data_IF_184995123304
#
_entry.id   IF_184995123304
#
_cell.length_a   1.000
_cell.length_b   1.000
_cell.length_c   1.000
_cell.angle_alpha   90.00
_cell.angle_beta   90.00
_cell.angle_gamma   90.00
#
_symmetry.space_group_name_H-M   'P 1'
#
loop_
_entity.id
_entity.type
_entity.pdbx_description
1 polymer ?
#
# COMPACT_ATOMS: atom_id res chain seq x y z
N UNK A 1 -24.67 12.13 -28.07
CA UNK A 1 -25.54 13.10 -27.22
C UNK A 1 -24.39 12.91 -25.92
N UNK A 2 -23.58 14.40 -26.26
CA UNK A 2 -22.03 14.33 -25.33
C UNK A 2 -22.44 14.49 -23.78
N UNK A 3 -22.42 13.61 -22.88
CA UNK A 3 -22.05 14.10 -21.39
C UNK A 3 -20.51 14.07 -21.04
N UNK A 4 -20.44 15.43 -20.30
CA UNK A 4 -19.46 15.86 -20.19
C UNK A 4 -19.23 14.93 -18.61
N UNK A 5 -17.78 14.75 -18.73
CA UNK A 5 -16.86 13.79 -17.18
C UNK A 5 -17.01 15.12 -16.32
N UNK A 6 -17.69 14.59 -14.88
CA UNK A 6 -17.69 15.66 -14.01
C UNK A 6 -16.07 15.60 -13.57
N UNK A 7 -15.56 16.82 -13.78
CA UNK A 7 -14.52 17.03 -12.95
C UNK A 7 -14.30 16.39 -11.49
N UNK A 8 -13.40 15.83 -11.83
CA UNK A 8 -12.54 14.85 -10.22
C UNK A 8 -12.15 15.70 -9.25
N UNK A 9 -12.75 15.43 -8.09
CA UNK A 9 -12.30 16.34 -7.26
C UNK A 9 -10.52 16.43 -6.77
N UNK A 10 -10.12 17.48 -6.92
CA UNK A 10 -8.80 17.37 -6.92
C UNK A 10 -8.74 19.13 -5.80
N UNK A 11 -10.06 19.33 -5.67
CA UNK A 11 -10.47 20.91 -5.06
C UNK A 11 -10.98 20.87 -3.50
N UNK A 12 -10.28 20.16 -2.40
CA UNK A 12 -10.63 20.37 -1.26
C UNK A 12 -9.34 20.70 -0.84
N UNK A 13 -7.88 20.11 -1.05
CA UNK A 13 -6.37 20.59 -1.00
C UNK A 13 -6.15 21.45 -1.26
N UNK A 14 -6.67 22.48 -2.31
CA UNK A 14 -5.89 23.56 -3.01
C UNK A 14 -6.50 24.78 -2.24
N UNK A 15 -7.18 24.93 -1.20
CA UNK A 15 -7.85 26.06 -0.32
C UNK A 15 -7.51 26.08 0.59
N UNK A 16 -6.31 25.14 0.99
CA UNK A 16 -4.97 25.50 2.42
C UNK A 16 -3.66 26.05 1.74
N UNK A 17 -3.54 25.79 0.40
CA UNK A 17 -2.35 25.82 0.06
C UNK A 17 -2.35 27.14 -1.03
N UNK A 18 -3.29 27.73 -0.98
CA UNK A 18 -3.22 29.52 -1.66
C UNK A 18 -3.41 30.43 -0.42
N UNK A 19 -2.82 30.59 0.51
CA UNK A 19 -1.89 31.36 0.83
C UNK A 19 -0.83 31.08 2.53
N UNK A 20 -0.58 29.85 2.72
CA UNK A 20 1.15 29.65 2.80
C UNK A 20 2.61 30.35 1.87
N UNK A 21 2.57 31.49 1.73
CA UNK A 21 3.63 31.99 2.00
C UNK A 21 4.11 31.52 3.00
N UNK A 22 5.47 31.03 3.07
CA UNK A 22 6.47 30.95 4.17
C UNK A 22 6.56 32.37 4.61
N UNK A 23 5.68 33.21 5.66
CA UNK A 23 6.37 34.44 6.30
C UNK A 23 7.52 34.02 6.60
N UNK A 24 8.60 34.71 5.85
CA UNK A 24 10.05 34.92 5.92
C UNK A 24 9.56 35.97 7.61
N UNK A 25 9.56 35.56 8.33
CA UNK A 25 9.66 36.49 9.60
C UNK A 25 11.35 36.27 9.86
N UNK A 26 12.08 37.15 9.12
CA UNK A 26 13.40 37.93 9.44
C UNK A 26 12.93 38.38 10.70
N UNK A 27 12.66 38.64 11.89
CA UNK A 27 12.45 39.30 12.32
C UNK A 27 13.16 38.13 13.38
N UNK A 28 13.97 39.25 14.28
CA UNK A 28 15.01 38.87 15.47
C UNK A 28 14.23 39.12 16.44
N UNK A 29 12.98 38.56 16.75
CA UNK A 29 12.20 38.58 17.49
C UNK A 29 12.50 37.38 18.96
N UNK A 30 13.20 38.26 19.72
CA UNK A 30 13.35 38.21 20.88
C UNK A 30 13.05 36.75 22.08
N UNK A 31 14.29 36.35 22.48
CA UNK A 31 13.95 35.07 23.54
C UNK A 31 13.18 34.90 24.46
N UNK A 32 11.70 35.96 24.53
CA UNK A 32 10.82 35.58 25.61
C UNK A 32 9.81 34.99 25.26
N UNK A 33 9.55 34.05 24.36
CA UNK A 33 8.48 32.88 24.34
C UNK A 33 8.88 31.92 25.41
N UNK A 34 7.91 31.44 26.46
CA UNK A 34 8.23 30.83 27.51
C UNK A 34 8.24 28.91 26.97
N UNK A 35 9.26 28.92 27.26
CA UNK A 35 10.11 27.38 26.64
C UNK A 35 9.32 26.23 26.15
N UNK A 36 8.23 25.85 27.61
CA UNK A 36 7.22 24.70 27.41
C UNK A 36 6.15 25.12 26.22
N UNK A 37 6.16 26.56 25.88
CA UNK A 37 4.89 26.71 24.57
C UNK A 37 5.74 26.40 23.76
N UNK A 38 6.78 26.84 23.55
CA UNK A 38 7.23 26.85 22.04
C UNK A 38 8.27 25.43 21.98
N UNK A 39 8.37 24.64 22.86
CA UNK A 39 8.22 22.94 22.57
C UNK A 39 6.79 22.41 22.10
N UNK A 40 5.65 22.70 22.84
CA UNK A 40 4.48 21.82 22.40
C UNK A 40 4.12 22.27 21.10
N UNK A 41 4.47 23.57 20.76
CA UNK A 41 4.23 23.60 19.17
C UNK A 41 5.32 23.52 18.27
N UNK A 42 6.12 23.06 18.92
CA UNK A 42 7.24 22.42 17.65
C UNK A 42 6.74 21.17 17.42
N UNK A 43 6.36 20.17 18.56
CA UNK A 43 5.99 18.54 18.91
C UNK A 43 4.62 19.06 17.87
N UNK A 44 3.37 19.61 18.23
CA UNK A 44 2.77 19.26 17.30
C UNK A 44 2.77 19.92 16.01
N UNK A 45 4.11 20.98 15.53
CA UNK A 45 4.40 20.88 13.90
C UNK A 45 4.60 19.55 13.53
N UNK A 46 5.48 19.05 14.12
CA UNK A 46 6.27 17.31 13.80
C UNK A 46 5.33 16.72 13.82
N UNK A 47 4.46 16.25 14.56
CA UNK A 47 3.06 15.40 14.54
C UNK A 47 2.06 15.93 13.31
N UNK A 48 2.24 16.69 13.17
CA UNK A 48 1.31 17.07 12.25
C UNK A 48 1.89 17.18 10.70
N UNK A 49 3.09 17.20 10.48
CA UNK A 49 3.78 16.71 9.31
C UNK A 49 3.41 15.24 9.21
N UNK A 50 3.61 14.07 10.32
CA UNK A 50 3.83 13.05 10.11
C UNK A 50 2.58 12.24 9.80
N UNK A 51 1.09 12.76 10.53
CA UNK A 51 0.21 12.70 10.14
C UNK A 51 -0.20 13.11 8.85
N UNK A 52 0.56 14.15 8.05
CA UNK A 52 0.07 14.29 6.59
C UNK A 52 1.06 13.48 5.90
N UNK A 53 1.92 13.02 6.25
CA UNK A 53 3.09 12.11 5.38
C UNK A 53 2.13 10.42 5.21
N UNK A 54 1.36 10.25 6.54
CA UNK A 54 1.04 8.89 6.64
C UNK A 54 -0.27 8.68 5.94
N UNK A 55 -1.16 10.57 5.94
CA UNK A 55 -2.47 10.46 5.26
C UNK A 55 -2.48 10.77 3.73
N UNK A 56 -1.32 10.77 3.38
CA UNK A 56 -0.90 10.23 2.04
C UNK A 56 -0.71 9.09 1.09
N UNK A 57 -0.21 8.24 2.27
CA UNK A 57 0.29 7.08 2.40
C UNK A 57 -1.19 6.01 2.51
N UNK A 58 -1.94 6.61 3.45
CA UNK A 58 -3.52 6.04 3.95
C UNK A 58 -4.45 5.90 2.65
N UNK A 59 -4.19 7.72 2.04
CA UNK A 59 -4.87 7.74 1.03
C UNK A 59 -4.77 6.67 -0.55
N UNK A 60 -3.72 6.09 -0.66
CA UNK A 60 -3.55 5.46 -1.57
C UNK A 60 -4.28 3.94 -1.70
N UNK A 61 -4.53 4.07 -0.86
CA UNK A 61 -6.15 2.05 0.00
C UNK A 61 -7.11 2.61 -0.30
N UNK A 62 -7.57 4.18 -0.48
CA UNK A 62 -8.75 4.45 -0.69
C UNK A 62 -9.63 4.73 0.38
N UNK A 63 -9.44 4.35 1.59
CA UNK A 63 -9.47 4.21 2.71
C UNK A 63 -11.01 5.90 2.82
N UNK A 64 -11.92 5.56 3.34
CA UNK A 64 -12.74 7.16 4.20
C UNK A 64 -11.64 7.83 5.27
N UNK A 65 -10.82 8.67 4.91
CA UNK A 65 -10.07 9.21 6.14
C UNK A 65 -10.51 10.67 6.32
N UNK A 66 -11.97 10.44 5.95
CA UNK A 66 -12.69 12.08 6.27
C UNK A 66 -12.77 12.69 7.96
N UNK A 67 -13.11 11.42 8.76
CA UNK A 67 -13.17 11.61 10.29
C UNK A 67 -11.03 12.07 10.59
N UNK A 68 -9.88 11.49 9.88
CA UNK A 68 -8.62 11.56 10.39
C UNK A 68 -8.54 13.14 10.07
N UNK A 69 -9.48 13.47 8.49
CA UNK A 69 -8.85 14.59 7.92
C UNK A 69 -9.45 15.56 8.78
N UNK A 70 -11.03 15.52 9.48
CA UNK A 70 -11.64 16.48 9.97
C UNK A 70 -11.14 16.70 11.00
N UNK A 71 -10.48 15.64 12.03
CA UNK A 71 -9.60 16.18 13.12
C UNK A 71 -8.28 16.87 12.86
N UNK A 72 -7.42 16.44 12.02
CA UNK A 72 -6.36 17.23 11.35
C UNK A 72 -6.62 18.70 11.33
N UNK A 73 -7.81 19.03 10.43
CA UNK A 73 -8.25 20.38 10.44
C UNK A 73 -8.24 21.14 11.97
N UNK A 74 -8.73 20.68 12.51
CA UNK A 74 -8.86 21.11 13.88
C UNK A 74 -8.03 21.15 14.80
N UNK A 75 -6.75 20.09 14.53
CA UNK A 75 -5.60 20.02 15.00
C UNK A 75 -4.60 21.31 14.29
N UNK A 76 -4.92 21.55 13.13
CA UNK A 76 -4.54 22.79 12.66
C UNK A 76 -4.71 24.36 13.13
N UNK A 77 -5.90 24.33 13.21
CA UNK A 77 -6.48 25.35 13.92
C UNK A 77 -6.32 26.01 14.99
N UNK A 78 -6.11 24.64 15.86
CA UNK A 78 -4.97 25.15 17.28
C UNK A 78 -4.28 25.11 17.66
N UNK A 79 -3.25 24.82 16.31
CA UNK A 79 -1.89 25.20 16.28
C UNK A 79 -2.17 26.52 16.36
N UNK A 80 -2.25 26.88 14.49
CA UNK A 80 -2.41 28.41 14.64
C UNK A 80 -2.56 29.49 15.72
N UNK A 81 -4.04 29.01 16.47
CA UNK A 81 -4.12 30.08 17.49
C UNK A 81 -3.22 29.90 18.85
N UNK A 82 -1.98 28.99 18.79
CA UNK A 82 -0.98 28.41 19.38
C UNK A 82 0.17 29.53 19.52
N UNK A 83 0.48 30.13 17.82
CA UNK A 83 1.12 30.86 17.86
C UNK A 83 0.71 31.85 18.31
N UNK A 84 -0.26 32.80 17.72
CA UNK A 84 -0.93 33.98 17.64
C UNK A 84 -0.63 34.17 19.54
N UNK A 85 -1.64 33.51 20.03
CA UNK A 85 -1.17 33.19 21.71
C UNK A 85 0.09 33.69 22.34
N UNK A 86 1.37 32.66 21.55
CA UNK A 86 2.13 32.74 22.33
C UNK A 86 3.23 33.82 21.77
N UNK A 87 3.30 34.23 20.37
CA UNK A 87 4.26 35.04 19.67
C UNK A 87 3.79 36.49 19.97
N UNK A 88 2.20 36.94 19.24
CA UNK A 88 1.69 37.92 19.39
C UNK A 88 0.89 38.46 20.48
N UNK A 89 0.40 37.59 21.36
CA UNK A 89 -0.33 37.81 22.37
C UNK A 89 0.26 37.92 23.96
N UNK A 90 1.50 37.43 24.09
CA UNK A 90 2.37 36.77 25.12
C UNK A 90 1.46 36.37 26.66
N UNK A 91 0.99 35.77 25.84
CA UNK A 91 0.12 34.45 26.41
C UNK A 91 0.64 33.16 26.20
N UNK A 92 1.74 32.98 26.93
CA UNK A 92 2.09 31.63 26.71
C UNK A 92 1.39 30.54 27.69
N UNK A 93 0.22 31.04 28.64
CA UNK A 93 -0.30 29.74 29.64
C UNK A 93 -1.37 29.57 27.93
N UNK A 94 -1.88 30.33 27.69
CA UNK A 94 -3.15 30.07 26.21
C UNK A 94 -2.55 29.39 25.19
N UNK A 95 -1.20 29.70 24.73
CA UNK A 95 -0.16 29.12 23.49
C UNK A 95 0.02 27.85 23.69
N UNK A 96 0.66 27.67 25.33
CA UNK A 96 0.21 26.00 25.39
C UNK A 96 -0.63 25.49 25.72
N UNK A 97 -1.65 25.76 26.09
CA UNK A 97 -3.23 25.04 26.32
C UNK A 97 -3.30 24.59 24.55
N UNK A 98 -3.24 25.93 23.73
CA UNK A 98 -3.56 25.85 22.26
C UNK A 98 -2.82 24.30 21.73
N UNK A 99 -1.35 24.11 22.12
CA UNK A 99 -0.61 23.43 21.59
C UNK A 99 -0.52 22.20 21.81
N UNK A 100 -1.32 21.93 23.21
CA UNK A 100 -1.47 20.43 23.95
C UNK A 100 -2.90 19.87 23.36
N UNK A 101 -3.48 20.57 22.90
CA UNK A 101 -5.11 20.27 22.40
C UNK A 101 -4.07 19.77 21.06
N UNK A 102 -3.53 20.09 20.34
CA UNK A 102 -3.45 19.91 18.96
C UNK A 102 -1.99 18.57 19.05
N UNK A 103 -1.78 18.54 19.75
CA UNK A 103 -0.98 17.37 20.19
C UNK A 103 -1.79 16.11 20.61
N UNK A 104 -2.38 16.23 21.46
CA UNK A 104 -3.67 15.10 21.64
C UNK A 104 -4.33 14.23 20.16
N UNK A 105 -5.14 16.37 19.85
CA UNK A 105 -5.69 15.38 18.82
C UNK A 105 -4.83 14.89 17.55
N UNK A 106 -3.62 14.70 17.21
CA UNK A 106 -2.80 14.65 16.12
C UNK A 106 -2.45 12.92 16.86
N UNK A 107 -1.93 12.85 17.77
CA UNK A 107 -1.76 11.71 18.58
C UNK A 107 -2.95 10.99 18.30
N UNK A 108 -4.11 10.81 18.50
CA UNK A 108 -5.28 10.25 17.89
C UNK A 108 -5.50 9.39 16.69
N UNK A 109 -5.43 11.10 15.91
CA UNK A 109 -5.43 10.72 14.41
C UNK A 109 -4.18 9.62 14.25
N UNK A 110 -2.94 9.91 14.80
CA UNK A 110 -1.92 8.82 14.33
C UNK A 110 -2.72 7.26 14.57
N UNK A 111 -2.67 7.30 15.99
CA UNK A 111 -3.29 5.78 16.19
C UNK A 111 -4.70 4.84 14.93
N UNK A 112 -5.02 6.04 15.05
CA UNK A 112 -6.65 5.85 13.68
C UNK A 112 -5.64 5.52 12.28
N UNK A 113 -4.83 6.10 11.88
CA UNK A 113 -4.21 5.98 10.64
C UNK A 113 -3.00 4.72 10.66
N UNK A 114 -2.22 4.86 11.74
CA UNK A 114 -1.35 3.09 12.12
C UNK A 114 -2.50 2.13 11.97
N UNK A 115 -3.27 1.94 12.94
CA UNK A 115 -4.17 1.21 12.71
C UNK A 115 -5.19 0.83 11.94
N UNK A 116 -5.18 0.93 10.75
CA UNK A 116 -5.46 1.14 9.21
C UNK A 116 -4.79 0.74 8.26
N UNK A 117 -3.58 0.73 8.60
CA UNK A 117 -2.22 0.71 7.92
C UNK A 117 -1.66 -1.04 7.98
N UNK A 118 -1.70 -0.98 9.28
CA UNK A 118 -1.72 -2.05 10.05
C UNK A 118 -3.19 -3.28 9.52
N UNK A 119 -4.32 -3.42 9.49
CA UNK A 119 -4.95 -3.86 8.69
C UNK A 119 -5.02 -4.01 7.33
N UNK A 120 -4.59 -2.80 6.74
CA UNK A 120 -4.78 -2.69 5.17
C UNK A 120 -3.67 -4.13 5.05
N UNK A 121 -2.28 -4.26 5.68
CA UNK A 121 -1.11 -4.93 5.34
C UNK A 121 -1.23 -6.49 5.85
N UNK A 122 -2.50 -6.78 6.70
CA UNK A 122 -2.80 -7.33 7.17
C UNK A 122 -3.73 -8.56 6.22
N UNK A 123 -5.04 -7.87 5.72
CA UNK A 123 -5.59 -8.18 4.85
C UNK A 123 -4.85 -8.89 3.41
N UNK A 124 -3.95 -7.66 2.88
CA UNK A 124 -3.01 -8.31 1.51
C UNK A 124 -2.64 -9.18 1.87
N UNK A 125 -1.61 -9.34 3.37
CA UNK A 125 -1.15 -10.77 3.58
C UNK A 125 -2.06 -11.93 4.02
N UNK A 126 -3.46 -11.86 3.81
CA UNK A 126 -4.00 -12.76 4.17
C UNK A 126 -4.64 -13.08 2.81
N UNK A 127 -4.70 -12.25 1.70
CA UNK A 127 -4.93 -13.20 0.49
C UNK A 127 -3.98 -13.49 -0.51
N UNK A 128 -3.19 -12.81 0.21
CA UNK A 128 -1.12 -13.67 -0.57
C UNK A 128 -1.47 -15.26 -0.02
N UNK A 129 -1.48 -15.58 1.53
CA UNK A 129 -1.69 -16.51 1.87
C UNK A 129 -2.62 -17.59 1.67
N UNK A 130 -3.77 -17.02 1.70
CA UNK A 130 -5.21 -17.94 0.81
C UNK A 130 -5.12 -18.55 -0.53
N UNK A 131 -4.29 -17.15 -1.44
CA UNK A 131 -4.20 -17.49 -2.68
C UNK A 131 -3.04 -18.97 -2.69
N UNK A 132 -2.10 -18.55 -2.29
CA UNK A 132 -0.85 -19.39 -2.10
C UNK A 132 -1.20 -20.99 -1.45
N UNK A 133 -2.34 -20.88 -0.56
CA UNK A 133 -2.35 -21.84 0.38
C UNK A 133 -3.60 -22.87 -0.65
N UNK A 134 -4.47 -22.37 -1.06
CA UNK A 134 -5.45 -22.69 -1.65
C UNK A 134 -5.65 -23.29 -3.17
N UNK A 135 -4.04 -21.99 -3.64
CA UNK A 135 -4.11 -22.11 -5.53
C UNK A 135 -3.11 -22.95 -6.19
N UNK A 136 -2.27 -23.77 -5.13
CA UNK A 136 -0.99 -24.50 -5.44
C UNK A 136 -1.43 -25.32 -6.96
N UNK A 137 -2.47 -25.82 -6.82
CA UNK A 137 -3.26 -26.76 -8.17
C UNK A 137 -3.25 -25.23 -9.19
N UNK A 138 -3.57 -24.27 -9.05
CA UNK A 138 -3.27 -23.30 -10.04
C UNK A 138 -2.20 -22.92 -10.32
N UNK A 139 -0.95 -23.18 -9.70
CA UNK A 139 0.78 -22.74 -10.03
C UNK A 139 1.23 -23.74 -10.22
N UNK A 140 0.91 -25.26 -10.54
CA UNK A 140 2.34 -26.40 -10.22
C UNK A 140 1.93 -27.22 -11.15
N UNK A 141 2.70 -27.37 -12.56
CA UNK A 141 2.80 -28.12 -13.16
C UNK A 141 3.78 -29.52 -13.29
N UNK A 142 4.98 -29.29 -12.02
CA UNK A 142 5.81 -30.05 -12.19
C UNK A 142 5.91 -30.92 -10.62
N UNK A 143 5.63 -30.65 -9.51
CA UNK A 143 5.67 -31.01 -8.29
C UNK A 143 4.24 -31.19 -7.96
N UNK A 144 4.45 -32.40 -6.69
CA UNK A 144 2.83 -31.96 -6.10
C UNK A 144 2.89 -31.19 -5.06
N UNK A 145 1.90 -30.49 -4.43
CA UNK A 145 2.10 -29.78 -3.05
C UNK A 145 2.93 -30.50 -1.46
N UNK A 146 3.13 -31.73 -1.46
CA UNK A 146 3.62 -32.50 -0.19
C UNK A 146 5.52 -32.48 -1.16
N UNK A 147 5.69 -31.96 -2.12
CA UNK A 147 7.01 -32.13 -2.38
C UNK A 147 7.84 -30.71 -2.31
N UNK A 148 7.61 -30.06 -2.53
CA UNK A 148 7.35 -28.12 -2.06
C UNK A 148 7.57 -28.13 -0.55
N UNK A 149 9.00 -27.81 -0.59
CA UNK A 149 9.42 -27.46 1.07
C UNK A 149 9.67 -26.32 1.17
N UNK A 150 9.85 -25.28 0.19
CA UNK A 150 10.24 -23.53 0.11
C UNK A 150 9.37 -22.88 -0.77
N UNK A 151 8.63 -21.93 -0.25
CA UNK A 151 8.47 -20.93 -1.27
C UNK A 151 9.45 -19.47 -1.24
N UNK A 152 10.06 -20.08 -2.84
CA UNK A 152 11.20 -18.77 -3.16
C UNK A 152 9.91 -17.78 -3.89
N UNK A 153 10.62 -16.70 -3.37
CA UNK A 153 9.30 -15.18 -3.83
C UNK A 153 10.13 -13.83 -4.10
N UNK A 154 9.82 -13.55 -5.09
CA UNK A 154 10.72 -12.19 -5.09
C UNK A 154 10.31 -10.88 -3.97
N UNK A 155 11.39 -10.17 -4.08
CA UNK A 155 11.30 -9.37 -2.81
C UNK A 155 10.45 -7.91 -3.05
N UNK A 156 9.87 -7.82 -3.98
CA UNK A 156 9.21 -6.68 -4.81
C UNK A 156 8.03 -7.31 -5.78
N UNK A 157 6.75 -6.68 -5.58
CA UNK A 157 5.72 -6.91 -6.43
C UNK A 157 6.02 -6.36 -7.56
N UNK A 158 5.20 -7.06 -9.02
CA UNK A 158 5.61 -6.86 -9.88
C UNK A 158 4.18 -6.87 -10.48
N UNK A 159 3.98 -5.85 -11.22
CA UNK A 159 2.28 -6.23 -12.71
C UNK A 159 3.21 -7.44 -13.55
N UNK A 160 2.14 -8.09 -14.11
CA UNK A 160 3.08 -9.14 -15.09
C UNK A 160 4.21 -8.54 -16.09
N UNK A 161 5.05 -9.07 -16.12
CA UNK A 161 7.18 -8.85 -16.68
C UNK A 161 6.70 -8.65 -17.93
N UNK A 162 5.70 -8.52 -19.06
CA UNK A 162 5.31 -8.50 -20.22
C UNK A 162 5.02 -7.10 -20.90
N UNK A 163 6.51 -5.71 -20.90
CA UNK A 163 6.53 -4.72 -21.94
C UNK A 163 5.41 -4.00 -21.86
N UNK A 164 5.27 -2.94 -20.96
CA UNK A 164 4.58 -1.74 -21.34
C UNK A 164 3.07 -2.03 -22.01
N UNK A 165 2.58 -3.06 -21.58
CA UNK A 165 1.38 -2.96 -22.61
C UNK A 165 0.18 -2.32 -21.45
N UNK A 166 -0.68 -1.51 -22.42
CA UNK A 166 -1.55 -0.87 -21.49
C UNK A 166 -2.60 -1.66 -20.31
N UNK A 167 -2.04 -1.85 -19.37
CA UNK A 167 -2.53 -2.47 -17.83
C UNK A 167 -4.07 -2.21 -18.06
N UNK A 168 -4.77 -1.16 -18.52
CA UNK A 168 -6.29 -0.68 -18.79
C UNK A 168 -6.55 -1.82 -19.95
N UNK A 169 -5.87 -2.01 -21.03
CA UNK A 169 -6.58 -2.96 -21.88
C UNK A 169 -6.51 -4.62 -20.90
N UNK A 170 -5.63 -4.55 -20.28
CA UNK A 170 -5.72 -6.26 -19.76
C UNK A 170 -6.76 -6.26 -18.92
N UNK A 171 -7.01 -5.28 -17.97
CA UNK A 171 -7.94 -5.06 -17.35
C UNK A 171 -9.47 -4.95 -17.71
N UNK A 172 -9.07 -4.31 -19.28
CA UNK A 172 -10.77 -4.52 -19.89
C UNK A 172 -10.87 -6.13 -19.91
N UNK A 173 -10.27 -6.65 -20.60
CA UNK A 173 -10.38 -8.30 -20.82
C UNK A 173 -10.60 -8.76 -19.15
N UNK A 174 -9.75 -8.88 -18.53
CA UNK A 174 -9.84 -9.21 -17.16
C UNK A 174 -11.96 -9.02 -16.36
N UNK A 175 -11.86 -7.80 -16.98
CA UNK A 175 -13.19 -7.64 -16.30
C UNK A 175 -14.33 -8.38 -17.36
N UNK A 176 -14.10 -8.95 -18.43
CA UNK A 176 -14.58 -9.33 -19.30
C UNK A 176 -15.15 -11.05 -19.25
N UNK A 177 -13.89 -11.67 -18.64
CA UNK A 177 -13.99 -12.77 -18.27
C UNK A 177 -14.08 -13.16 -16.78
N UNK A 178 -13.84 -12.55 -15.81
CA UNK A 178 -14.20 -12.37 -14.76
C UNK A 178 -15.37 -10.98 -14.57
N UNK A 179 -16.44 -11.10 -14.67
CA UNK A 179 -17.50 -9.96 -14.55
C UNK A 179 -17.94 -9.76 -13.03
N UNK A 180 -17.65 -10.96 -12.25
CA UNK A 180 -17.95 -10.34 -10.88
C UNK A 180 -16.72 -9.52 -10.27
N UNK A 181 -15.91 -8.94 -11.04
CA UNK A 181 -15.27 -7.83 -10.41
C UNK A 181 -15.78 -6.65 -10.35
N UNK A 182 -15.61 -5.97 -9.55
CA UNK A 182 -15.72 -4.81 -9.86
C UNK A 182 -15.01 -3.59 -9.60
N UNK A 183 -16.03 -2.45 -10.66
CA UNK A 183 -14.60 -1.58 -11.29
C UNK A 183 -13.84 -0.49 -10.56
N UNK A 184 -14.28 -1.16 -9.21
CA UNK A 184 -13.33 0.13 -8.11
C UNK A 184 -12.33 -0.86 -7.88
N UNK A 185 -12.15 -2.13 -7.70
CA UNK A 185 -11.07 -3.23 -7.36
C UNK A 185 -10.04 -3.16 -8.32
N UNK A 186 -11.13 -3.13 -9.65
CA UNK A 186 -9.65 -2.95 -10.97
C UNK A 186 -8.81 -1.71 -11.26
N UNK A 187 -9.57 -0.17 -10.17
CA UNK A 187 -8.95 0.58 -10.63
C UNK A 187 -7.83 1.08 -8.96
N UNK A 188 -8.02 0.35 -8.67
CA UNK A 188 -7.48 -0.34 -6.98
C UNK A 188 -6.12 -1.00 -6.97
N UNK A 189 -6.33 -1.89 -8.29
CA UNK A 189 -5.61 -2.79 -8.35
C UNK A 189 -4.65 -2.04 -9.77
N UNK A 190 -4.76 -1.23 -10.64
CA UNK A 190 -4.37 -0.47 -11.71
C UNK A 190 -3.38 0.00 -10.79
N UNK A 191 -3.42 0.97 -9.44
CA UNK A 191 -3.02 2.29 -9.08
C UNK A 191 -1.57 1.79 -7.79
N UNK A 192 -2.20 0.38 -7.44
CA UNK A 192 -1.58 0.13 -6.96
C UNK A 192 -0.39 -0.47 -7.26
N UNK A 193 -0.42 -1.22 -8.32
CA UNK A 193 0.90 -1.86 -9.64
C UNK A 193 1.01 -0.88 -10.91
N UNK A 194 1.02 0.41 -10.20
CA UNK A 194 2.17 1.53 -10.98
C UNK A 194 3.61 1.20 -11.31
N UNK A 195 4.04 0.93 -9.60
CA UNK A 195 5.36 0.58 -9.26
C UNK A 195 5.31 -0.27 -8.55
N UNK A 196 6.37 -0.75 -8.58
CA UNK A 196 7.23 -2.32 -7.51
C UNK A 196 7.04 -1.28 -5.82
N UNK A 197 6.55 -2.72 -5.13
CA UNK A 197 6.63 -2.39 -3.75
C UNK A 197 7.46 -3.86 -2.82
N UNK A 198 8.17 -3.25 -1.68
CA UNK A 198 8.62 -4.64 -1.20
C UNK A 198 7.62 -5.10 -0.66
N UNK A 199 8.09 -5.88 -0.47
CA UNK A 199 7.48 -7.72 -0.01
C UNK A 199 7.81 -7.44 1.77
N UNK A 200 7.44 -7.79 2.77
CA UNK A 200 7.74 -7.94 4.03
C UNK A 200 7.36 -9.55 4.32
N UNK A 201 8.00 -9.79 5.63
CA UNK A 201 7.93 -11.14 6.39
C UNK A 201 6.38 -11.24 7.02
N UNK A 202 5.20 -11.57 6.65
CA UNK A 202 4.14 -11.22 7.15
C UNK A 202 3.02 -12.09 6.45
N UNK A 203 3.81 -13.08 5.77
CA UNK A 203 3.21 -14.02 5.08
C UNK A 203 3.14 -15.45 6.18
N UNK A 204 1.75 -15.72 6.37
CA UNK A 204 1.27 -16.92 7.40
C UNK A 204 1.29 -18.06 6.56
N UNK A 205 2.41 -19.05 5.82
CA UNK A 205 2.24 -20.02 5.38
C UNK A 205 2.96 -21.29 5.91
N UNK A 206 2.88 -22.55 5.04
CA UNK A 206 3.81 -23.76 5.25
C UNK A 206 3.94 -24.24 4.08
N UNK A 207 4.77 -24.43 3.59
CA UNK A 207 6.13 -24.30 3.76
C UNK A 207 6.51 -22.63 4.12
N UNK A 208 7.64 -22.95 4.22
CA UNK A 208 8.32 -21.33 4.83
C UNK A 208 8.70 -20.47 3.27
N UNK A 209 8.70 -18.91 3.95
CA UNK A 209 9.06 -18.54 2.19
C UNK A 209 10.88 -17.75 2.56
N UNK A 210 11.33 -17.46 1.72
CA UNK A 210 12.35 -17.25 1.33
C UNK A 210 11.99 -15.91 0.41
N UNK A 211 13.01 -14.81 0.35
CA UNK A 211 12.97 -13.73 -0.67
C UNK A 211 14.00 -13.76 -1.42
N UNK A 212 13.75 -13.70 -3.08
CA UNK A 212 15.12 -13.42 -3.80
C UNK A 212 14.90 -11.85 -4.83
N UNK A 213 15.89 -11.30 -4.25
CA UNK A 213 16.06 -9.98 -5.22
C UNK A 213 15.86 -9.90 -6.55
N UNK A 214 16.20 -8.98 -7.34
CA UNK A 214 16.01 -8.73 -8.30
C UNK A 214 17.75 -9.30 -9.38
N UNK A 215 18.68 -8.14 -8.01
CA UNK A 215 20.00 -9.00 -8.57
C UNK A 215 20.50 -10.61 -8.59
N UNK A 216 19.73 -10.91 -7.59
CA UNK A 216 20.46 -12.36 -7.10
C UNK A 216 19.46 -13.33 -8.42
N UNK A 217 18.32 -13.10 -8.65
CA UNK A 217 17.78 -13.70 -9.42
C UNK A 217 18.58 -13.95 -10.84
N UNK A 218 18.76 -12.30 -11.50
CA UNK A 218 19.93 -12.24 -12.32
C UNK A 218 21.09 -12.76 -12.24
N UNK A 219 21.61 -12.87 -11.06
CA UNK A 219 22.94 -13.51 -11.22
C UNK A 219 22.92 -14.94 -11.41
N UNK A 220 22.05 -15.67 -10.45
CA UNK A 220 21.65 -17.31 -11.26
C UNK A 220 21.59 -17.75 -11.95
N UNK A 221 20.97 -16.53 -13.12
CA UNK A 221 20.03 -16.75 -14.41
C UNK A 221 21.45 -16.16 -15.49
N UNK A 222 22.36 -15.39 -15.12
CA UNK A 222 22.82 -15.38 -16.17
C UNK A 222 23.87 -16.68 -16.73
N UNK A 223 23.95 -17.61 -16.09
CA UNK A 223 24.47 -18.77 -16.49
C UNK A 223 23.91 -19.77 -17.66
N UNK A 224 24.45 -20.38 -17.80
CA UNK A 224 23.70 -21.57 -19.05
C UNK A 224 22.90 -22.37 -18.78
N UNK A 225 23.04 -22.46 -17.22
CA UNK A 225 22.16 -24.02 -16.41
C UNK A 225 21.22 -22.94 -15.06
N UNK A 226 21.13 -21.66 -15.47
CA UNK A 226 20.27 -21.01 -14.35
C UNK A 226 19.61 -21.50 -13.03
N UNK A 227 18.63 -22.46 -13.55
CA UNK A 227 17.68 -23.13 -13.02
C UNK A 227 18.28 -23.92 -12.27
N UNK A 228 19.46 -24.87 -12.80
CA UNK A 228 20.17 -25.86 -11.88
C UNK A 228 20.51 -25.37 -10.72
N UNK A 229 21.62 -24.18 -10.76
CA UNK A 229 22.13 -23.22 -9.68
C UNK A 229 20.52 -22.80 -8.80
N UNK A 230 19.74 -22.51 -9.76
CA UNK A 230 18.49 -22.23 -8.31
C UNK A 230 17.90 -23.30 -8.02
N UNK A 231 17.75 -24.54 -7.87
CA UNK A 231 17.38 -25.48 -7.22
C UNK A 231 18.59 -25.95 -6.57
N UNK A 232 19.62 -25.86 -6.86
CA UNK A 232 21.13 -25.95 -5.88
C UNK A 232 20.82 -25.11 -4.67
N UNK A 233 20.53 -23.71 -4.89
CA UNK A 233 20.43 -22.85 -4.16
C UNK A 233 19.27 -23.02 -2.88
N UNK A 234 18.29 -23.24 -4.02
CA UNK A 234 16.38 -23.12 -3.17
C UNK A 234 16.12 -24.19 -3.61
N UNK A 235 16.29 -25.86 -2.43
CA UNK A 235 15.97 -26.92 -2.73
C UNK A 235 14.62 -27.30 -2.21
N UNK A 236 13.99 -27.86 -3.28
CA UNK A 236 12.50 -28.05 -3.10
C UNK A 236 11.50 -27.19 -3.00
N UNK A 237 12.66 -25.82 -3.57
CA UNK A 237 11.65 -24.71 -4.19
C UNK A 237 10.26 -25.15 -5.21
N UNK A 238 9.34 -24.18 -5.14
CA UNK A 238 7.85 -24.30 -6.10
C UNK A 238 8.70 -23.91 -7.64
N UNK A 239 9.88 -23.45 -7.85
CA UNK A 239 10.25 -22.34 -8.65
C UNK A 239 10.44 -21.04 -7.99
N UNK A 240 10.20 -19.92 -8.99
CA UNK A 240 10.06 -18.32 -8.36
C UNK A 240 8.44 -17.69 -8.54
N UNK A 241 8.19 -17.48 -7.68
CA UNK A 241 7.17 -16.82 -7.62
C UNK A 241 7.30 -15.03 -7.53
N UNK A 242 6.06 -14.70 -8.35
CA UNK A 242 6.24 -13.25 -8.28
C UNK A 242 4.95 -12.97 -8.32
N UNK A 243 4.52 -11.68 -7.13
CA UNK A 243 2.97 -11.28 -7.00
C UNK A 243 2.70 -10.11 -6.81
N UNK A 244 1.69 -9.27 -7.57
CA UNK A 244 1.33 -7.74 -7.15
C UNK A 244 0.91 -7.59 -6.29
N UNK A 245 0.67 -6.12 -6.09
CA UNK A 245 0.05 -5.96 -4.79
C UNK A 245 -1.12 -6.20 -5.11
N UNK A 246 -2.38 -6.24 -4.04
CA UNK A 246 -3.75 -6.64 -3.83
C UNK A 246 -4.42 -5.06 -4.32
N UNK A 247 -5.46 -5.75 -5.29
CA UNK A 247 -7.04 -4.46 -5.52
C UNK A 247 -7.86 -4.77 -4.52
N UNK A 248 -8.31 -3.75 -4.05
CA UNK A 248 -9.54 -4.20 -3.14
C UNK A 248 -10.70 -3.27 -3.66
N UNK A 249 -12.23 -3.71 -3.11
CA UNK A 249 -12.65 -2.89 -2.95
C UNK A 249 -13.03 -1.76 -1.33
N UNK A 250 -13.75 -0.84 -1.89
CA UNK A 250 -13.97 0.20 -0.57
C UNK A 250 -14.88 -0.91 0.83
N UNK A 251 -15.30 -2.02 0.78
CA UNK A 251 -15.36 -2.33 1.31
C UNK A 251 -14.35 -3.90 2.15
N UNK A 252 -13.54 -4.02 1.55
CA UNK A 252 -12.38 -5.02 1.87
C UNK A 252 -12.93 -6.44 1.89
N UNK A 253 -14.39 -6.40 0.82
CA UNK A 253 -14.64 -7.86 0.54
C UNK A 253 -14.48 -8.34 -0.47
N UNK A 254 -13.62 -7.92 -1.47
CA UNK A 254 -13.23 -8.21 -3.19
C UNK A 254 -11.66 -7.68 -2.97
N UNK A 255 -11.01 -8.48 -3.46
CA UNK A 255 -9.69 -8.27 -3.93
C UNK A 255 -9.55 -9.08 -5.44
N UNK A 256 -8.43 -8.43 -6.21
CA UNK A 256 -7.92 -8.73 -7.29
C UNK A 256 -6.35 -8.69 -7.26
N UNK A 257 -5.97 -9.68 -7.52
CA UNK A 257 -4.38 -10.24 -8.02
C UNK A 257 -3.60 -10.75 -8.83
N UNK A 258 -2.81 -9.97 -9.33
CA UNK A 258 -1.83 -11.03 -10.52
C UNK A 258 -0.63 -11.75 -9.63
N UNK A 259 -0.66 -13.39 -9.96
CA UNK A 259 0.29 -13.92 -9.65
C UNK A 259 0.70 -14.44 -10.63
N UNK A 260 2.44 -15.06 -10.81
CA UNK A 260 2.90 -15.60 -11.96
C UNK A 260 3.89 -16.57 -11.10
N UNK A 261 4.52 -17.86 -11.70
CA UNK A 261 5.17 -19.28 -11.36
C UNK A 261 6.32 -19.56 -12.67
N UNK A 262 7.40 -19.37 -12.40
CA UNK A 262 8.12 -20.06 -13.32
C UNK A 262 9.22 -21.34 -12.58
N UNK A 263 8.98 -22.26 -13.24
CA UNK A 263 9.21 -23.68 -13.04
C UNK A 263 10.55 -23.94 -13.93
N UNK A 264 11.57 -24.08 -14.11
CA UNK A 264 12.61 -24.47 -15.14
C UNK A 264 12.68 -23.78 -16.82
N UNK A 265 13.73 -24.08 -17.57
CA UNK A 265 13.55 -23.05 -19.03
C UNK A 265 12.10 -23.27 -19.88
N UNK A 266 11.48 -22.19 -19.81
CA UNK A 266 10.49 -21.64 -20.87
C UNK A 266 8.90 -22.72 -20.14
N UNK A 267 9.09 -23.25 -19.02
CA UNK A 267 7.70 -23.27 -18.17
C UNK A 267 7.27 -22.47 -17.27
N UNK A 268 5.80 -22.49 -17.04
CA UNK A 268 5.35 -21.07 -16.26
C UNK A 268 3.95 -20.66 -16.50
N UNK A 269 3.39 -20.09 -15.61
CA UNK A 269 2.41 -19.64 -15.61
C UNK A 269 1.89 -18.57 -15.14
N UNK A 270 0.81 -17.39 -15.28
CA UNK A 270 0.47 -16.22 -14.88
C UNK A 270 -1.11 -16.30 -15.18
N UNK A 271 -1.45 -15.69 -13.58
CA UNK A 271 -3.17 -15.66 -13.29
C UNK A 271 -3.43 -14.29 -12.89
N UNK A 272 -4.77 -13.39 -13.23
CA UNK A 272 -5.46 -12.92 -12.63
C UNK A 272 -6.17 -13.34 -11.80
N UNK A 273 -6.40 -13.40 -10.45
CA UNK A 273 -7.42 -14.41 -9.11
C UNK A 273 -8.22 -13.32 -8.62
N UNK A 274 -9.56 -13.36 -8.90
CA UNK A 274 -10.37 -13.06 -8.05
C UNK A 274 -11.08 -13.43 -6.81
N UNK A 275 -10.26 -12.76 -5.21
CA UNK A 275 -10.77 -13.71 -4.47
C UNK A 275 -11.87 -12.74 -3.92
N UNK A 276 -13.29 -13.33 -2.83
CA UNK A 276 -13.91 -12.89 -1.87
C UNK A 276 -13.92 -13.48 -0.83
N UNK A 277 -14.21 -12.54 0.40
CA UNK A 277 -14.05 -12.80 1.88
C UNK A 277 -15.73 -13.16 2.46
N UNK A 278 -15.42 -14.28 2.42
CA UNK A 278 -16.35 -15.40 2.93
C UNK A 278 -16.17 -15.38 4.64
N UNK A 279 -17.04 -15.22 5.33
CA UNK A 279 -17.06 -15.14 6.69
C UNK A 279 -15.74 -15.11 7.54
N UNK A 280 -15.05 -14.04 6.99
CA UNK A 280 -14.02 -13.69 7.57
C UNK A 280 -12.26 -13.96 7.14
N UNK A 281 -12.97 -15.05 6.17
CA UNK A 281 -11.14 -15.73 4.89
C UNK A 281 -11.65 -15.33 3.40
N UNK A 282 -10.50 -14.83 3.04
CA UNK A 282 -10.62 -14.89 1.53
C UNK A 282 -10.34 -16.23 1.02
N UNK A 283 -11.31 -16.52 -0.32
CA UNK A 283 -11.71 -17.43 -0.74
C UNK A 283 -11.54 -17.50 -2.80
N UNK A 284 -10.65 -17.92 -3.53
CA UNK A 284 -10.97 -17.75 -4.02
C UNK A 284 -12.00 -17.87 -5.16
N UNK A 285 -12.78 -17.09 -6.14
CA UNK A 285 -14.07 -17.18 -6.60
C UNK A 285 -14.02 -17.58 -7.93
N UNK A 286 -13.02 -16.83 -8.79
CA UNK A 286 -12.68 -17.02 -10.74
C UNK A 286 -11.07 -16.49 -10.56
N UNK A 287 -11.01 -16.87 -11.34
CA UNK A 287 -9.26 -16.50 -12.23
C UNK A 287 -9.44 -16.91 -13.65
N UNK A 288 -8.27 -16.03 -14.29
CA UNK A 288 -7.92 -16.19 -15.66
C UNK A 288 -6.51 -16.35 -16.30
N UNK A 289 -6.28 -17.12 -16.79
CA UNK A 289 -4.76 -17.42 -17.05
C UNK A 289 -4.62 -16.02 -18.22
N UNK A 290 -3.66 -15.49 -17.92
CA UNK A 290 -2.72 -14.26 -18.77
C UNK A 290 -1.91 -15.43 -19.32
N UNK A 291 -1.35 -15.91 -19.31
CA UNK A 291 -0.08 -17.13 -20.17
C UNK A 291 -0.09 -17.92 -19.51
N UNK A 292 0.73 -19.28 -20.64
CA UNK A 292 1.18 -19.87 -20.09
C UNK A 292 2.12 -20.68 -21.44
N UNK A 293 3.56 -21.18 -20.23
CA UNK A 293 4.79 -21.64 -21.07
C UNK A 293 5.10 -22.60 -21.33
#
# INVERSE_FOLDING_TARGET
>A
MKMSHPAKILIVLIMAAFCYQPVSIQGDYNEQTCPLSRYNIKMAEDLLNRVNDLLEEVGEYYYDTSDAEAMVVEAAELLERAHISSMQGQNCIAGNVFAVRAVRLLEKVLEVLESMFVTFQTEEYAVYSSLIDTGFDLIEYTYSRDEVQLLVIKDHTAGSDSEAQDISKILQWVSQEIPAVQEETLKNFLIKNTEPHPLGDFFILNPPVIFICEEEAQEVFQKNNGWEEFYEKYPFSQGIMTLSRVGFDSKMDQALVYVENRVHCGIGVGYYVLLMKENGAWTIQNWVTKWVA
#
